data_IF_095236233326
#
_entry.id   IF_095236233326
#
_cell.length_a   1.000
_cell.length_b   1.000
_cell.length_c   1.000
_cell.angle_alpha   90.00
_cell.angle_beta   90.00
_cell.angle_gamma   90.00
#
_symmetry.space_group_name_H-M   'P 1'
#
loop_
_entity.id
_entity.type
_entity.pdbx_description
1 polymer ?
#
# COMPACT_ATOMS: atom_id res chain seq x y z
N UNK A 1 -40.16 6.76 20.04
CA UNK A 1 -39.73 7.78 18.98
C UNK A 1 -40.31 7.51 17.62
N UNK A 2 -40.37 6.24 17.04
CA UNK A 2 -40.61 5.78 15.89
C UNK A 2 -41.82 6.28 15.11
N UNK A 3 -42.65 6.74 15.42
CA UNK A 3 -43.47 7.63 15.18
C UNK A 3 -43.73 8.90 14.57
N UNK A 4 -42.94 9.70 15.85
CA UNK A 4 -42.10 10.90 15.72
C UNK A 4 -41.32 10.96 14.59
N UNK A 5 -40.39 9.82 14.17
CA UNK A 5 -39.73 9.96 12.72
C UNK A 5 -40.47 9.62 12.05
N UNK A 6 -41.26 9.08 11.65
CA UNK A 6 -42.23 8.61 10.20
C UNK A 6 -42.86 9.82 10.06
N UNK A 7 -43.25 10.91 11.52
CA UNK A 7 -43.78 12.13 10.72
C UNK A 7 -43.17 12.80 10.22
N UNK A 8 -41.68 13.08 10.84
CA UNK A 8 -40.68 14.44 10.40
C UNK A 8 -40.17 13.79 9.15
N UNK A 9 -40.17 12.45 8.65
CA UNK A 9 -39.55 11.85 7.38
C UNK A 9 -41.20 12.24 6.18
N UNK A 10 -42.07 12.21 6.56
CA UNK A 10 -43.17 12.53 5.88
C UNK A 10 -43.84 13.58 5.29
N UNK A 11 -43.25 14.86 6.89
CA UNK A 11 -43.27 16.26 6.43
C UNK A 11 -41.75 16.82 5.27
N UNK A 12 -40.81 15.90 5.39
CA UNK A 12 -39.76 15.71 4.33
C UNK A 12 -39.88 15.68 2.90
N UNK A 13 -40.92 14.85 2.64
CA UNK A 13 -41.10 14.67 1.46
C UNK A 13 -42.09 15.09 0.92
N UNK A 14 -42.55 16.58 1.12
CA UNK A 14 -43.31 17.44 0.92
C UNK A 14 -42.10 18.59 0.47
N UNK A 15 -41.37 18.71 1.21
CA UNK A 15 -40.40 19.97 1.48
C UNK A 15 -40.23 20.67 -0.34
N UNK A 16 -40.04 21.24 -0.44
CA UNK A 16 -39.32 22.18 -1.87
C UNK A 16 -38.59 22.09 -2.00
N UNK A 17 -36.90 21.68 -1.56
CA UNK A 17 -35.46 21.37 -1.63
C UNK A 17 -35.51 20.20 -1.91
N UNK A 18 -35.12 20.06 -3.24
CA UNK A 18 -34.83 18.51 -3.78
C UNK A 18 -33.99 17.69 -2.89
N UNK A 19 -33.03 18.17 -2.42
CA UNK A 19 -32.05 17.22 -1.48
C UNK A 19 -32.84 17.04 -0.40
N UNK A 20 -33.67 17.51 0.12
CA UNK A 20 -34.86 17.25 1.71
C UNK A 20 -35.42 16.18 0.97
N UNK A 21 -36.21 16.24 -0.48
CA UNK A 21 -36.91 15.14 -0.70
C UNK A 21 -36.68 13.76 -1.01
N UNK A 22 -34.61 13.49 -1.61
CA UNK A 22 -34.19 12.81 -1.72
C UNK A 22 -33.68 12.30 -0.14
N UNK A 23 -33.90 12.87 0.59
CA UNK A 23 -33.21 12.25 1.45
C UNK A 23 -34.75 11.40 2.25
N UNK A 24 -35.60 12.40 2.35
CA UNK A 24 -36.52 11.51 2.85
C UNK A 24 -36.83 10.32 2.39
N UNK A 25 -37.06 10.09 1.18
CA UNK A 25 -36.92 8.99 0.12
C UNK A 25 -36.49 8.13 0.37
N UNK A 26 -34.96 8.33 0.64
CA UNK A 26 -34.05 7.43 1.17
C UNK A 26 -34.35 6.90 2.67
N UNK A 27 -34.59 7.37 3.44
CA UNK A 27 -35.10 7.23 4.69
C UNK A 27 -36.51 6.79 5.39
N UNK A 28 -37.30 6.60 4.33
CA UNK A 28 -38.36 6.33 4.68
C UNK A 28 -38.94 5.37 5.58
N UNK A 29 -38.07 4.04 4.90
CA UNK A 29 -38.52 2.66 5.63
C UNK A 29 -37.14 2.45 6.97
N UNK A 30 -36.12 3.24 7.08
CA UNK A 30 -35.27 3.19 7.68
C UNK A 30 -36.11 2.89 9.67
N UNK A 31 -37.32 3.80 10.01
CA UNK A 31 -37.45 3.75 11.27
C UNK A 31 -38.27 2.41 11.65
N UNK A 32 -38.95 1.61 10.73
CA UNK A 32 -39.14 0.34 10.84
C UNK A 32 -38.68 -0.16 10.49
N UNK A 33 -37.70 -0.65 9.31
CA UNK A 33 -37.01 -1.85 9.09
C UNK A 33 -35.16 -1.78 9.56
N UNK A 34 -34.77 -0.76 10.06
CA UNK A 34 -33.23 -0.08 10.40
C UNK A 34 -32.90 0.16 8.84
N UNK A 35 -32.89 -0.34 7.83
CA UNK A 35 -32.31 -0.32 6.26
C UNK A 35 -33.07 0.91 6.23
N UNK A 36 -32.34 1.48 5.17
CA UNK A 36 -32.45 2.43 3.57
C UNK A 36 -33.21 1.98 2.92
N UNK A 37 -33.96 3.34 2.12
CA UNK A 37 -34.85 2.31 1.08
C UNK A 37 -33.70 2.57 -0.09
N UNK A 38 -33.81 1.50 -1.33
CA UNK A 38 -32.79 1.70 -2.19
C UNK A 38 -33.80 1.31 -3.91
N UNK A 39 -35.36 1.36 -3.80
CA UNK A 39 -35.85 1.97 -4.89
C UNK A 39 -36.36 2.91 -4.76
N UNK A 40 -35.45 3.86 -5.10
CA UNK A 40 -35.50 5.30 -5.81
C UNK A 40 -36.03 5.74 -7.20
N UNK A 41 -36.41 4.51 -7.86
CA UNK A 41 -36.34 4.75 -9.37
C UNK A 41 -38.02 5.76 -9.12
N UNK A 42 -39.05 5.26 -8.52
CA UNK A 42 -40.38 5.71 -8.53
C UNK A 42 -40.52 7.47 -8.44
N UNK A 43 -41.18 8.01 -9.21
CA UNK A 43 -41.18 9.22 -9.70
C UNK A 43 -40.02 10.51 -9.73
N UNK A 44 -39.09 9.38 -9.93
CA UNK A 44 -37.44 10.49 -10.06
C UNK A 44 -36.66 10.48 -11.00
N UNK A 45 -36.76 11.47 -11.91
CA UNK A 45 -36.66 10.83 -13.16
C UNK A 45 -34.59 11.25 -13.06
N UNK A 46 -33.98 11.50 -11.84
CA UNK A 46 -32.95 11.68 -12.06
C UNK A 46 -32.26 10.69 -11.69
N UNK A 47 -32.85 9.70 -10.63
CA UNK A 47 -32.69 8.56 -10.39
C UNK A 47 -33.06 7.96 -11.75
N UNK A 48 -33.82 7.45 -12.57
CA UNK A 48 -33.74 6.60 -13.77
C UNK A 48 -32.80 7.05 -14.53
N UNK A 49 -32.50 8.44 -14.97
CA UNK A 49 -31.40 8.80 -16.07
C UNK A 49 -30.32 8.31 -15.18
N UNK A 50 -29.77 8.07 -13.88
CA UNK A 50 -28.47 7.99 -13.34
C UNK A 50 -28.30 6.72 -13.83
N UNK A 51 -29.23 5.81 -13.24
CA UNK A 51 -29.35 4.21 -13.08
C UNK A 51 -29.11 3.82 -14.72
N UNK A 52 -29.99 4.50 -15.24
CA UNK A 52 -30.11 3.66 -17.28
C UNK A 52 -28.89 4.26 -17.49
N UNK A 53 -28.00 5.16 -17.60
CA UNK A 53 -27.14 5.04 -17.99
C UNK A 53 -25.88 4.68 -17.09
N UNK A 54 -26.00 4.53 -16.15
CA UNK A 54 -25.00 3.51 -15.31
C UNK A 54 -24.97 2.38 -15.61
N UNK A 55 -25.61 1.57 -15.68
CA UNK A 55 -26.49 0.12 -15.92
C UNK A 55 -25.82 -0.42 -17.25
N UNK A 56 -26.07 0.47 -18.22
CA UNK A 56 -25.41 -0.23 -19.43
C UNK A 56 -23.88 -0.18 -19.73
N UNK A 57 -23.40 1.08 -18.87
CA UNK A 57 -22.03 1.59 -18.43
C UNK A 57 -20.97 0.17 -18.40
N UNK A 58 -22.05 0.02 -16.88
CA UNK A 58 -21.55 -1.34 -16.04
C UNK A 58 -21.60 -2.87 -16.86
N UNK A 59 -22.50 -2.82 -17.45
CA UNK A 59 -22.75 -3.87 -18.33
C UNK A 59 -21.48 -3.97 -19.12
N UNK A 60 -20.87 -2.78 -20.20
CA UNK A 60 -20.12 -2.59 -21.20
C UNK A 60 -18.24 -2.98 -20.31
N UNK A 61 -18.65 -2.65 -18.99
CA UNK A 61 -16.92 -3.36 -18.50
C UNK A 61 -17.13 -4.31 -17.45
N UNK A 62 -17.79 -5.55 -18.03
CA UNK A 62 -18.22 -6.56 -17.41
C UNK A 62 -16.59 -7.63 -17.22
N UNK A 63 -16.29 -7.91 -18.48
CA UNK A 63 -15.34 -8.53 -19.03
C UNK A 63 -13.46 -8.50 -18.19
N UNK A 64 -13.20 -7.39 -17.21
CA UNK A 64 -12.22 -7.13 -16.34
C UNK A 64 -12.67 -6.08 -15.19
N UNK A 65 -13.81 -6.19 -14.72
CA UNK A 65 -14.55 -5.46 -13.41
C UNK A 65 -13.28 -5.74 -12.35
N UNK A 66 -12.76 -4.37 -11.76
CA UNK A 66 -12.38 -4.78 -10.55
C UNK A 66 -12.89 -5.14 -9.60
N UNK A 67 -12.50 -6.08 -8.58
CA UNK A 67 -13.12 -6.53 -7.46
C UNK A 67 -13.62 -5.86 -6.33
N UNK A 68 -14.40 -6.22 -5.39
CA UNK A 68 -14.22 -5.30 -4.08
C UNK A 68 -12.92 -5.32 -3.33
N UNK A 69 -12.91 -4.82 -2.16
CA UNK A 69 -11.35 -4.66 -1.50
C UNK A 69 -11.33 -6.02 -0.27
N UNK A 70 -11.61 -6.17 0.18
CA UNK A 70 -12.83 -7.57 1.08
C UNK A 70 -11.74 -9.05 -0.06
N UNK A 71 -12.33 -8.82 -1.03
CA UNK A 71 -11.65 -10.43 -1.93
C UNK A 71 -10.26 -10.08 -1.67
N UNK A 72 -9.36 -9.39 -1.67
CA UNK A 72 -8.19 -9.65 -0.89
C UNK A 72 -7.63 -10.59 -0.24
N UNK A 73 -8.58 -10.57 0.86
CA UNK A 73 -8.30 -11.38 2.21
C UNK A 73 -8.93 -12.74 1.94
N UNK A 74 -9.58 -12.90 1.01
CA UNK A 74 -10.16 -14.09 1.43
C UNK A 74 -9.28 -15.37 0.35
N UNK A 75 -9.84 -16.35 0.94
CA UNK A 75 -8.98 -18.02 0.77
C UNK A 75 -9.60 -17.64 -1.03
N UNK A 76 -9.00 -18.91 -1.62
CA UNK A 76 -9.41 -18.85 -3.15
C UNK A 76 -10.68 -19.95 -3.41
N UNK A 77 -11.07 -20.39 -2.17
CA UNK A 77 -12.55 -20.90 -2.29
C UNK A 77 -13.59 -19.78 -1.45
N UNK A 78 -13.28 -19.33 -0.59
CA UNK A 78 -14.10 -18.05 -1.08
C UNK A 78 -14.58 -16.99 -1.80
N UNK A 79 -13.06 -16.90 -1.83
CA UNK A 79 -13.41 -15.89 -3.33
C UNK A 79 -14.15 -16.16 -4.52
N UNK A 80 -13.57 -17.87 -4.44
CA UNK A 80 -14.71 -18.29 -6.50
C UNK A 80 -16.35 -18.06 -5.72
N UNK A 81 -16.64 -18.63 -4.48
CA UNK A 81 -18.10 -18.57 -3.89
C UNK A 81 -18.46 -17.16 -3.72
N UNK A 82 -17.52 -15.78 -3.96
CA UNK A 82 -18.20 -14.68 -3.72
C UNK A 82 -18.26 -13.70 -5.07
N UNK A 83 -17.52 -14.11 -5.99
CA UNK A 83 -16.38 -13.50 -7.25
C UNK A 83 -16.87 -14.27 -8.20
N UNK A 84 -16.78 -15.42 -8.22
CA UNK A 84 -16.40 -16.64 -9.52
C UNK A 84 -15.45 -16.95 -9.37
N UNK A 85 -15.04 -17.81 -9.98
CA UNK A 85 -13.54 -17.91 -11.01
C UNK A 85 -12.59 -16.70 -11.86
N UNK A 86 -11.56 -16.40 -11.22
CA UNK A 86 -10.40 -15.35 -11.22
C UNK A 86 -10.30 -15.37 -12.64
N UNK A 87 -10.65 -14.36 -13.62
CA UNK A 87 -9.75 -14.44 -15.03
C UNK A 87 -8.51 -14.70 -15.24
N UNK A 88 -7.80 -15.47 -15.57
CA UNK A 88 -6.45 -15.22 -15.50
C UNK A 88 -5.48 -14.27 -16.30
N UNK A 89 -4.73 -13.64 -16.08
CA UNK A 89 -3.84 -12.59 -16.94
C UNK A 89 -3.28 -12.98 -18.17
N UNK A 90 -3.45 -11.78 -19.00
CA UNK A 90 -3.24 -11.98 -20.60
C UNK A 90 -2.04 -12.28 -20.72
N UNK A 91 -1.92 -12.77 -21.36
CA UNK A 91 -0.89 -13.15 -21.61
C UNK A 91 0.02 -12.61 -23.20
N UNK A 92 0.74 -11.40 -22.72
CA UNK A 92 1.20 -10.57 -23.80
C UNK A 92 2.56 -11.37 -24.03
N UNK A 93 3.35 -12.01 -23.56
CA UNK A 93 4.60 -12.45 -24.18
C UNK A 93 4.79 -14.09 -23.13
N UNK A 94 5.58 -14.47 -23.73
CA UNK A 94 6.58 -15.69 -23.06
C UNK A 94 7.92 -15.63 -22.55
N UNK A 95 8.12 -15.91 -21.57
CA UNK A 95 8.84 -15.64 -20.85
C UNK A 95 10.26 -16.91 -21.22
N UNK A 96 11.29 -16.52 -21.79
CA UNK A 96 12.34 -17.48 -22.29
C UNK A 96 13.31 -18.39 -20.79
N UNK A 97 13.45 -17.25 -20.00
CA UNK A 97 13.46 -17.81 -18.90
C UNK A 97 13.43 -17.35 -17.91
N UNK A 98 13.49 -17.16 -16.16
CA UNK A 98 13.15 -17.29 -14.63
C UNK A 98 13.81 -15.72 -15.10
N UNK A 99 13.12 -14.40 -14.12
CA UNK A 99 13.57 -13.25 -13.57
C UNK A 99 14.60 -13.59 -12.70
N UNK A 100 15.37 -12.50 -11.89
CA UNK A 100 16.29 -12.44 -10.81
C UNK A 100 15.92 -12.23 -9.72
N UNK A 101 14.54 -12.40 -9.38
CA UNK A 101 13.69 -12.55 -8.33
C UNK A 101 13.43 -13.92 -8.18
N UNK A 102 13.89 -15.18 -9.00
CA UNK A 102 13.59 -16.33 -8.61
C UNK A 102 15.05 -17.26 -8.01
N UNK A 103 16.38 -16.50 -8.21
CA UNK A 103 17.48 -16.66 -7.45
C UNK A 103 17.67 -16.30 -6.63
N UNK A 104 16.84 -14.77 -6.33
CA UNK A 104 16.87 -14.56 -4.84
C UNK A 104 16.09 -15.13 -3.95
N UNK A 105 14.99 -15.37 -4.27
CA UNK A 105 14.14 -16.30 -3.44
C UNK A 105 15.00 -17.86 -3.17
N UNK A 106 15.57 -18.23 -4.00
CA UNK A 106 16.42 -19.63 -3.59
C UNK A 106 17.50 -19.28 -2.83
N UNK A 107 18.44 -18.50 -2.99
CA UNK A 107 19.42 -17.93 -1.87
C UNK A 107 18.75 -17.83 -0.71
N UNK A 108 17.37 -16.83 -0.34
CA UNK A 108 17.20 -16.69 0.84
C UNK A 108 16.81 -18.10 1.56
N UNK A 109 16.19 -19.12 0.76
CA UNK A 109 15.69 -20.70 0.91
C UNK A 109 16.84 -21.18 1.67
N UNK A 110 18.46 -21.13 0.99
CA UNK A 110 19.07 -21.51 1.29
C UNK A 110 19.78 -21.04 2.64
N UNK A 111 20.18 -19.88 3.01
CA UNK A 111 20.41 -19.56 3.66
C UNK A 111 19.58 -19.75 5.36
N UNK A 112 18.56 -19.97 4.63
CA UNK A 112 17.87 -20.39 6.13
C UNK A 112 17.88 -21.75 6.35
N UNK A 113 18.06 -22.30 5.69
CA UNK A 113 18.32 -23.93 5.80
C UNK A 113 19.85 -24.02 6.13
N UNK A 114 20.56 -23.68 5.67
CA UNK A 114 21.98 -23.87 6.36
C UNK A 114 22.07 -23.03 7.88
N UNK A 115 21.54 -22.15 8.21
CA UNK A 115 21.62 -21.36 9.63
C UNK A 115 20.72 -22.44 10.41
N UNK A 116 19.67 -23.14 9.57
CA UNK A 116 18.79 -24.07 10.42
C UNK A 116 19.39 -25.34 10.80
N UNK A 117 20.46 -25.78 10.11
CA UNK A 117 21.41 -26.67 10.00
C UNK A 117 22.70 -26.50 11.27
N UNK A 118 23.26 -25.45 11.27
CA UNK A 118 24.25 -24.82 11.87
C UNK A 118 23.49 -24.77 13.50
N UNK A 119 22.38 -24.01 13.52
CA UNK A 119 21.66 -24.75 14.94
C UNK A 119 21.78 -25.93 15.49
N UNK A 120 20.87 -26.82 14.30
CA UNK A 120 21.13 -28.27 14.57
C UNK A 120 22.41 -28.81 15.41
N UNK A 121 23.50 -28.59 14.44
CA UNK A 121 24.75 -28.55 14.96
C UNK A 121 25.56 -28.06 15.76
N UNK A 122 25.02 -27.36 16.41
CA UNK A 122 25.70 -26.11 17.84
C UNK A 122 25.12 -26.86 18.68
N UNK A 123 23.76 -27.16 18.88
CA UNK A 123 23.12 -28.08 19.89
C UNK A 123 23.73 -29.24 20.90
N UNK A 124 24.53 -29.88 20.09
CA UNK A 124 25.11 -30.96 20.60
C UNK A 124 26.58 -31.01 20.87
N UNK A 125 27.42 -29.70 20.90
CA UNK A 125 29.07 -30.00 20.93
C UNK A 125 29.15 -28.83 21.91
N UNK A 126 30.13 -29.80 23.65
CA UNK A 126 30.58 -29.03 24.43
C UNK A 126 31.16 -27.81 23.40
N UNK A 127 31.37 -26.62 23.79
CA UNK A 127 32.23 -25.82 23.83
C UNK A 127 33.68 -25.90 24.67
N UNK A 128 34.83 -26.74 23.78
CA UNK A 128 36.16 -26.43 24.69
C UNK A 128 36.75 -25.43 24.71
N UNK A 129 36.34 -24.30 25.61
CA UNK A 129 37.04 -22.94 25.52
C UNK A 129 38.74 -23.27 25.98
N UNK A 130 39.30 -23.37 25.28
CA UNK A 130 40.79 -23.21 26.06
C UNK A 130 41.02 -21.95 25.90
N UNK A 131 40.85 -20.72 26.82
CA UNK A 131 40.97 -20.09 27.59
C UNK A 131 42.49 -19.58 28.21
N UNK A 132 43.17 -19.62 27.25
CA UNK A 132 44.72 -19.06 27.71
C UNK A 132 44.04 -17.17 27.52
N UNK A 133 44.53 -16.75 28.79
CA UNK A 133 44.81 -15.11 28.55
C UNK A 133 44.00 -14.54 29.64
N UNK A 134 44.14 -14.20 31.30
CA UNK A 134 44.65 -12.71 31.80
C UNK A 134 43.13 -12.97 32.53
N UNK A 135 42.93 -13.70 33.96
CA UNK A 135 42.42 -13.24 34.60
C UNK A 135 43.40 -11.90 35.55
N UNK A 136 43.19 -10.47 35.24
CA UNK A 136 43.99 -9.50 35.84
C UNK A 136 42.84 -9.08 37.28
N UNK A 137 43.00 -9.09 38.07
CA UNK A 137 42.53 -9.25 39.25
C UNK A 137 41.38 -7.74 39.31
N UNK A 138 40.34 -7.29 39.79
CA UNK A 138 39.81 -5.90 40.07
C UNK A 138 40.25 -5.30 41.03
N UNK A 139 41.11 -4.89 41.26
CA UNK A 139 41.55 -3.62 42.70
C UNK A 139 40.96 -2.42 42.30
N UNK A 140 39.80 -2.63 43.38
CA UNK A 140 38.99 -1.54 43.42
C UNK A 140 39.21 -0.50 44.61
N UNK A 141 40.31 0.42 44.06
CA UNK A 141 41.04 1.63 45.33
C UNK A 141 41.29 2.81 44.14
N UNK A 142 41.03 3.31 43.33
CA UNK A 142 40.86 4.58 42.50
C UNK A 142 40.20 5.29 41.83
N UNK A 143 39.51 6.22 42.48
CA UNK A 143 38.46 6.86 41.57
C UNK A 143 38.68 7.52 40.43
N UNK A 144 37.43 7.20 40.31
CA UNK A 144 36.64 6.94 38.29
C UNK A 144 37.08 8.52 37.86
N UNK A 145 37.87 8.67 37.37
CA UNK A 145 38.05 10.15 36.34
C UNK A 145 37.11 9.68 35.00
N UNK A 146 36.38 10.46 34.66
CA UNK A 146 36.39 10.40 33.27
C UNK A 146 34.97 9.47 33.00
N UNK A 147 34.29 10.19 33.10
CA UNK A 147 32.83 9.90 32.04
C UNK A 147 32.48 10.77 31.14
N UNK A 148 32.82 10.45 29.92
CA UNK A 148 31.96 11.58 28.89
C UNK A 148 30.82 11.62 28.54
N UNK A 149 30.09 11.98 29.24
CA UNK A 149 28.80 12.09 29.52
C UNK A 149 28.44 12.59 27.73
N UNK A 150 27.54 11.64 26.97
CA UNK A 150 26.61 12.74 25.25
C UNK A 150 27.45 11.88 24.33
N UNK A 151 26.72 10.24 24.47
CA UNK A 151 26.25 9.56 22.82
C UNK A 151 25.03 9.55 23.12
N UNK A 152 24.24 9.46 22.04
CA UNK A 152 22.53 9.52 21.67
C UNK A 152 22.38 7.62 20.94
N UNK A 153 22.04 7.02 21.61
CA UNK A 153 21.47 5.71 21.27
C UNK A 153 20.17 6.15 20.62
N UNK A 154 19.90 6.08 19.03
CA UNK A 154 18.55 6.10 19.05
C UNK A 154 18.57 5.06 18.37
N UNK A 155 17.94 4.36 18.92
CA UNK A 155 16.99 2.99 18.54
C UNK A 155 16.15 3.13 17.36
N UNK A 156 15.56 2.14 16.72
CA UNK A 156 14.87 2.29 15.41
C UNK A 156 13.18 2.20 15.89
N UNK A 157 12.67 2.64 16.55
CA UNK A 157 10.81 2.66 16.30
C UNK A 157 10.31 2.04 14.74
N UNK A 158 9.75 1.26 14.86
CA UNK A 158 8.79 0.97 13.93
C UNK A 158 7.67 2.28 13.56
N UNK A 159 7.77 2.44 12.18
CA UNK A 159 6.40 3.26 11.78
C UNK A 159 5.36 3.40 11.72
N UNK A 160 4.52 3.81 12.64
CA UNK A 160 2.90 3.70 13.21
C UNK A 160 2.54 4.68 11.97
N UNK A 161 2.22 4.30 11.22
CA UNK A 161 0.90 5.00 10.20
C UNK A 161 -0.48 5.46 10.73
N UNK A 162 -0.40 6.74 11.16
CA UNK A 162 -1.85 6.91 11.47
C UNK A 162 -1.53 8.43 12.65
N UNK A 163 -2.45 9.63 11.98
CA UNK A 163 -3.14 10.96 12.42
C UNK A 163 -1.78 12.34 11.94
N UNK A 164 -2.13 13.54 12.76
CA UNK A 164 -2.57 14.61 11.36
C UNK A 164 -2.26 15.67 11.32
N UNK A 165 -2.34 16.06 10.37
CA UNK A 165 -1.63 17.90 9.74
C UNK A 165 -2.26 19.09 10.72
N UNK A 166 -0.84 19.57 10.59
CA UNK A 166 -1.07 20.86 11.47
C UNK A 166 0.43 21.32 11.40
N UNK A 167 0.98 22.79 11.19
CA UNK A 167 1.60 23.49 11.20
C UNK A 167 3.51 23.63 11.02
N UNK A 168 4.08 22.89 10.49
CA UNK A 168 5.38 23.80 10.64
C UNK A 168 6.19 24.65 9.52
N UNK A 169 6.87 26.00 9.51
CA UNK A 169 7.51 26.17 8.68
C UNK A 169 8.30 25.96 7.37
N UNK A 170 9.15 26.55 6.35
CA UNK A 170 9.62 25.78 5.20
C UNK A 170 11.13 26.12 5.47
N UNK A 171 11.62 24.96 5.05
CA UNK A 171 13.32 24.78 5.40
C UNK A 171 13.97 24.87 3.90
N UNK A 172 15.13 25.93 3.92
CA UNK A 172 15.82 26.26 2.66
C UNK A 172 16.84 24.93 2.08
N UNK A 173 16.89 25.05 0.68
CA UNK A 173 17.38 23.66 0.34
C UNK A 173 19.22 24.08 0.57
N UNK A 174 19.29 22.55 0.96
CA UNK A 174 20.66 22.16 1.50
C UNK A 174 21.22 21.74 -0.02
N UNK A 175 23.13 22.58 -0.19
CA UNK A 175 23.52 22.33 -1.73
C UNK A 175 23.93 20.73 -1.32
N UNK A 176 23.96 20.30 -2.21
CA UNK A 176 24.90 19.29 -2.64
C UNK A 176 26.20 18.51 -1.97
N UNK A 177 26.05 17.19 -1.41
CA UNK A 177 26.96 17.04 -1.15
C UNK A 177 27.03 15.55 -2.09
N UNK A 178 28.49 15.71 -2.74
CA UNK A 178 28.90 14.79 -3.95
C UNK A 178 28.63 13.60 -3.14
N UNK A 179 27.77 12.19 -2.91
CA UNK A 179 28.24 10.77 -2.32
C UNK A 179 28.24 10.50 -4.08
N UNK A 180 29.25 9.74 -4.63
CA UNK A 180 29.47 8.79 -6.08
C UNK A 180 29.28 7.45 -5.84
N UNK A 181 27.94 7.50 -6.18
CA UNK A 181 27.44 5.73 -6.63
C UNK A 181 27.33 5.73 -7.86
N UNK A 182 27.49 4.47 -8.03
CA UNK A 182 27.77 3.72 -9.77
C UNK A 182 27.15 4.02 -10.63
N UNK A 183 27.31 5.06 -11.62
CA UNK A 183 27.36 5.01 -13.16
C UNK A 183 26.05 5.06 -13.54
N UNK A 184 24.52 5.62 -12.26
CA UNK A 184 23.59 5.89 -12.81
C UNK A 184 23.30 7.74 -12.64
N UNK A 185 23.31 8.22 -14.07
CA UNK A 185 22.57 9.65 -13.47
C UNK A 185 21.45 9.43 -13.75
N UNK A 186 20.56 9.91 -12.58
CA UNK A 186 19.07 10.52 -11.85
C UNK A 186 19.22 11.93 -12.72
N UNK A 187 18.29 11.58 -13.78
CA UNK A 187 17.92 12.45 -14.24
C UNK A 187 16.83 13.28 -13.60
N UNK A 188 16.84 14.24 -13.35
CA UNK A 188 15.53 14.94 -12.70
C UNK A 188 14.10 15.18 -13.46
N UNK A 189 13.14 15.51 -13.43
CA UNK A 189 11.68 15.06 -13.83
C UNK A 189 11.28 16.01 -15.41
N UNK A 190 12.08 17.30 -14.90
CA UNK A 190 12.86 18.46 -16.08
C UNK A 190 13.24 18.44 -16.62
N UNK A 191 14.40 17.24 -16.69
CA UNK A 191 15.56 17.48 -18.04
C UNK A 191 15.29 15.92 -19.08
N UNK A 192 14.17 15.47 -18.34
CA UNK A 192 13.76 14.34 -19.59
C UNK A 192 13.62 14.74 -21.18
N UNK A 193 12.24 15.62 -21.22
CA UNK A 193 12.25 16.18 -22.44
C UNK A 193 13.56 16.25 -23.27
N UNK A 194 14.62 16.52 -23.15
CA UNK A 194 15.24 16.91 -23.84
C UNK A 194 16.28 15.35 -24.51
N UNK A 195 15.94 14.61 -23.78
CA UNK A 195 17.00 12.92 -24.35
C UNK A 195 15.88 12.38 -25.47
N UNK A 196 14.65 12.40 -25.44
CA UNK A 196 13.74 12.53 -26.37
C UNK A 196 14.04 12.93 -28.17
N UNK A 197 14.67 14.50 -27.72
CA UNK A 197 15.36 14.83 -29.01
C UNK A 197 16.07 14.76 -30.09
N UNK A 198 17.50 13.77 -29.51
CA UNK A 198 18.52 13.29 -29.35
C UNK A 198 18.34 12.05 -30.52
N UNK A 199 17.65 11.11 -30.86
CA UNK A 199 16.89 10.14 -31.92
C UNK A 199 16.86 10.20 -33.34
N UNK A 200 16.67 11.01 -33.48
CA UNK A 200 16.39 11.60 -35.20
C UNK A 200 17.88 11.97 -35.55
N UNK A 201 19.01 12.45 -35.02
CA UNK A 201 19.73 13.03 -36.23
C UNK A 201 20.78 11.92 -36.34
N UNK A 202 20.54 10.46 -35.83
CA UNK A 202 21.66 9.49 -36.11
C UNK A 202 20.96 9.10 -37.56
N UNK A 203 20.45 9.03 -37.83
CA UNK A 203 19.58 8.46 -39.31
C UNK A 203 20.10 9.15 -40.57
N UNK A 204 20.69 10.40 -40.83
CA UNK A 204 21.21 11.30 -41.74
C UNK A 204 22.40 10.81 -42.72
N UNK A 205 23.47 9.83 -42.04
CA UNK A 205 24.65 10.13 -42.94
C UNK A 205 24.53 8.52 -43.22
N UNK A 206 24.39 7.95 -43.96
CA UNK A 206 24.16 6.95 -45.35
C UNK A 206 23.60 7.67 -47.03
N UNK A 207 24.04 8.34 -47.61
CA UNK A 207 24.16 8.62 -48.95
C UNK A 207 25.24 9.33 -49.28
N UNK A 208 25.71 9.54 -50.30
CA UNK A 208 27.07 10.28 -50.93
C UNK A 208 27.89 9.34 -50.69
#
# INVERSE_FOLDING_TARGET
MKGALMEIIQLASLDSDPWVLMVADILKSFPDTGSLNLELEEQNPNVQDILGELREKVGECEASAMLPLECQYLNKNALTTLAGPLTPPVKHFQLKRKPKSATLRAELLQKSTETAQQLKRSAGVPFHAKGRGLLRKMDTTTPLKGIPKQAPFRSPTAPSVFSPTGNRTPIPPSRTLLRKERGVKLLDISELDMVGAGREAKRRRKTL
#
